data_IF_960529884760
#
_entry.id   IF_960529884760
#
_cell.length_a   1.000
_cell.length_b   1.000
_cell.length_c   1.000
_cell.angle_alpha   90.00
_cell.angle_beta   90.00
_cell.angle_gamma   90.00
#
_symmetry.space_group_name_H-M   'P 1'
#
loop_
_entity.id
_entity.type
_entity.pdbx_description
1 polymer ?
#
# COMPACT_ATOMS: atom_id res chain seq x y z
N UNK A 1 -15.85 -38.49 -12.53
CA UNK A 1 -14.97 -38.02 -12.19
C UNK A 1 -15.30 -37.82 -11.12
N UNK A 2 -14.75 -38.04 -9.85
CA UNK A 2 -15.33 -37.13 -8.10
C UNK A 2 -14.55 -36.07 -8.35
N UNK A 3 -15.65 -34.97 -8.00
CA UNK A 3 -14.77 -33.59 -7.91
C UNK A 3 -14.43 -34.00 -6.54
N UNK A 4 -12.64 -33.84 -6.39
CA UNK A 4 -12.27 -33.68 -5.15
C UNK A 4 -13.04 -32.47 -4.35
N UNK A 5 -13.44 -32.17 -3.93
CA UNK A 5 -14.11 -31.09 -2.57
C UNK A 5 -13.15 -30.53 -1.90
N UNK A 6 -12.71 -29.45 -2.69
CA UNK A 6 -11.36 -28.62 -1.62
C UNK A 6 -11.73 -28.38 -0.22
N UNK A 7 -10.95 -28.77 0.55
CA UNK A 7 -11.04 -28.62 2.14
C UNK A 7 -11.59 -26.31 2.41
N UNK A 8 -11.22 -25.85 1.40
CA UNK A 8 -11.58 -24.48 1.18
C UNK A 8 -13.01 -24.55 1.32
N UNK A 9 -13.39 -25.04 0.04
CA UNK A 9 -14.92 -24.81 -0.21
C UNK A 9 -15.57 -25.09 1.20
N UNK A 10 -16.07 -26.47 1.44
CA UNK A 10 -16.53 -27.18 2.45
C UNK A 10 -16.00 -26.30 4.40
N UNK A 11 -15.67 -25.52 4.40
CA UNK A 11 -15.01 -25.27 5.53
C UNK A 11 -15.71 -23.89 5.32
N UNK A 12 -15.43 -22.90 4.60
CA UNK A 12 -15.93 -21.51 4.48
C UNK A 12 -17.82 -22.05 4.10
N UNK A 13 -18.20 -22.65 3.26
CA UNK A 13 -19.48 -23.19 3.15
C UNK A 13 -19.93 -23.02 4.57
N UNK A 14 -19.56 -24.19 5.39
CA UNK A 14 -20.29 -24.13 6.58
C UNK A 14 -20.22 -23.36 7.72
N UNK A 15 -18.95 -22.51 7.68
CA UNK A 15 -19.13 -21.25 8.34
C UNK A 15 -20.17 -20.25 7.79
N UNK A 16 -20.19 -20.08 6.10
CA UNK A 16 -21.26 -19.07 6.11
C UNK A 16 -22.72 -18.88 6.23
N UNK A 17 -22.66 -20.52 6.14
CA UNK A 17 -24.32 -21.21 6.44
C UNK A 17 -24.54 -20.83 8.06
N UNK A 18 -23.52 -21.13 9.34
CA UNK A 18 -23.81 -20.82 10.37
C UNK A 18 -24.03 -19.56 10.95
N UNK A 19 -23.34 -18.34 10.21
CA UNK A 19 -23.30 -17.29 10.18
C UNK A 19 -24.54 -16.23 9.90
N UNK A 20 -25.46 -17.12 9.01
CA UNK A 20 -26.53 -16.70 8.26
C UNK A 20 -27.75 -17.24 9.22
N UNK A 21 -27.86 -18.31 9.53
CA UNK A 21 -28.36 -18.94 10.36
C UNK A 21 -28.58 -18.48 11.96
N UNK A 22 -27.68 -17.86 12.51
CA UNK A 22 -27.24 -17.71 13.59
C UNK A 22 -28.02 -16.15 13.83
N UNK A 23 -27.88 -15.51 12.37
CA UNK A 23 -28.69 -14.46 12.06
C UNK A 23 -30.43 -14.95 11.77
N UNK A 24 -30.77 -15.77 12.00
CA UNK A 24 -32.23 -16.34 11.95
C UNK A 24 -32.66 -16.12 10.72
N UNK A 25 -31.86 -16.49 8.81
CA UNK A 25 -31.96 -16.54 8.07
C UNK A 25 -31.96 -17.64 7.47
N UNK A 26 -32.68 -18.17 7.08
CA UNK A 26 -33.46 -19.79 6.01
C UNK A 26 -31.77 -19.60 4.96
N UNK A 27 -31.06 -20.95 5.00
CA UNK A 27 -29.92 -21.03 3.95
C UNK A 27 -30.56 -22.10 3.96
N UNK A 28 -29.35 -22.66 2.56
CA UNK A 28 -29.51 -23.93 1.50
C UNK A 28 -28.22 -24.10 1.18
N UNK A 29 -27.31 -25.06 1.71
CA UNK A 29 -26.44 -25.22 1.14
C UNK A 29 -26.18 -26.35 -0.12
N UNK A 30 -26.06 -25.70 -1.23
CA UNK A 30 -25.53 -27.09 -2.64
C UNK A 30 -26.82 -27.18 -3.55
N UNK A 31 -27.37 -26.15 -3.15
CA UNK A 31 -29.33 -26.58 -3.90
C UNK A 31 -28.64 -26.96 -5.36
N UNK A 32 -29.55 -28.32 -5.76
CA UNK A 32 -29.51 -28.21 -7.08
C UNK A 32 -30.77 -27.38 -8.00
N UNK A 33 -30.19 -26.74 -8.85
CA UNK A 33 -30.99 -25.87 -9.53
C UNK A 33 -31.50 -26.65 -10.94
N UNK A 34 -30.48 -28.23 -11.58
CA UNK A 34 -31.25 -28.88 -12.85
C UNK A 34 -30.69 -30.08 -12.72
N UNK A 35 -31.05 -30.97 -12.97
CA UNK A 35 -30.43 -32.27 -13.07
C UNK A 35 -29.13 -32.53 -13.02
N UNK A 36 -28.50 -33.24 -12.37
CA UNK A 36 -27.18 -33.79 -12.48
C UNK A 36 -26.00 -32.44 -12.88
N UNK A 37 -26.38 -32.40 -10.99
CA UNK A 37 -24.89 -31.45 -10.63
C UNK A 37 -24.37 -30.33 -10.89
N UNK A 38 -25.41 -29.35 -10.90
CA UNK A 38 -25.08 -27.85 -10.88
C UNK A 38 -25.74 -27.20 -9.39
N UNK A 39 -24.72 -27.28 -8.78
CA UNK A 39 -25.34 -26.63 -6.90
C UNK A 39 -24.58 -25.78 -7.25
N UNK A 40 -25.62 -24.41 -6.36
CA UNK A 40 -25.27 -22.83 -5.43
C UNK A 40 -24.88 -23.68 -4.50
N UNK A 41 -23.54 -22.94 -3.90
CA UNK A 41 -22.76 -23.28 -2.80
C UNK A 41 -23.79 -22.92 -1.70
N UNK A 42 -24.66 -21.72 -1.17
CA UNK A 42 -25.44 -21.40 -0.65
C UNK A 42 -26.23 -20.67 -0.99
N UNK A 43 -27.34 -20.68 -1.16
CA UNK A 43 -29.04 -19.63 -1.04
C UNK A 43 -29.37 -19.92 0.23
N UNK A 44 -29.58 -18.58 0.24
CA UNK A 44 -29.83 -17.69 1.33
C UNK A 44 -31.33 -16.80 1.17
N UNK A 45 -32.21 -17.17 1.73
CA UNK A 45 -33.55 -16.61 1.46
C UNK A 45 -33.92 -15.75 2.46
N UNK A 46 -34.10 -14.38 2.14
CA UNK A 46 -34.48 -13.29 3.20
C UNK A 46 -35.77 -12.51 2.84
N UNK A 47 -36.75 -12.02 4.25
CA UNK A 47 -37.57 -11.92 3.96
C UNK A 47 -37.21 -9.97 4.25
N UNK A 48 -38.11 -9.02 4.16
CA UNK A 48 -37.94 -7.75 4.33
C UNK A 48 -37.42 -7.27 6.39
N UNK A 49 -38.14 -8.58 7.07
CA UNK A 49 -37.59 -8.40 8.14
C UNK A 49 -35.82 -8.77 8.45
N UNK A 50 -35.25 -9.63 7.54
CA UNK A 50 -33.93 -10.12 7.82
C UNK A 50 -33.24 -9.18 7.14
N UNK A 51 -33.79 -8.42 6.32
CA UNK A 51 -32.62 -7.18 5.49
C UNK A 51 -31.70 -6.23 6.83
N UNK A 52 -33.46 -6.17 7.62
CA UNK A 52 -32.81 -5.41 8.63
C UNK A 52 -31.89 -5.82 9.35
N UNK A 53 -31.46 -7.20 9.75
CA UNK A 53 -30.98 -8.13 10.36
C UNK A 53 -29.13 -7.83 9.38
N UNK A 54 -29.43 -7.90 8.52
CA UNK A 54 -28.10 -7.66 7.34
C UNK A 54 -27.64 -6.32 7.12
N UNK A 55 -28.22 -5.23 7.53
CA UNK A 55 -28.03 -3.89 7.15
C UNK A 55 -26.27 -3.07 7.57
N UNK A 56 -26.28 -3.85 8.99
CA UNK A 56 -25.07 -3.21 9.44
C UNK A 56 -23.48 -4.35 8.59
N UNK A 57 -23.87 -5.18 7.66
CA UNK A 57 -22.87 -6.26 7.34
C UNK A 57 -22.74 -5.89 5.73
N UNK A 58 -22.09 -6.22 5.55
CA UNK A 58 -21.75 -6.56 3.95
C UNK A 58 -22.57 -6.82 2.55
N UNK A 59 -23.16 -7.77 3.26
CA UNK A 59 -24.38 -8.59 3.07
C UNK A 59 -25.79 -7.96 2.90
N UNK A 60 -26.24 -6.59 3.18
CA UNK A 60 -27.32 -5.47 2.85
C UNK A 60 -27.79 -5.37 1.95
N UNK A 61 -27.22 -5.79 0.43
CA UNK A 61 -27.61 -5.75 -0.23
C UNK A 61 -28.23 -7.04 -0.93
N UNK A 62 -29.02 -7.89 -0.31
CA UNK A 62 -29.07 -9.02 -0.15
C UNK A 62 -30.98 -8.64 -0.33
N UNK A 63 -31.39 -9.40 -1.28
CA UNK A 63 -32.83 -9.41 -1.85
C UNK A 63 -33.77 -10.69 -1.15
N UNK A 64 -35.18 -10.55 -1.91
CA UNK A 64 -35.93 -12.03 -1.33
C UNK A 64 -35.16 -13.51 -1.90
N UNK A 65 -34.08 -13.29 -2.65
CA UNK A 65 -33.01 -15.06 -2.95
C UNK A 65 -32.02 -14.68 -3.43
N UNK A 66 -30.73 -15.23 -2.78
CA UNK A 66 -29.66 -14.96 -2.84
C UNK A 66 -28.54 -15.70 -2.75
N UNK A 67 -28.26 -16.32 -4.12
CA UNK A 67 -27.13 -17.32 -4.91
C UNK A 67 -25.71 -16.58 -4.60
N UNK A 68 -25.18 -17.28 -3.36
CA UNK A 68 -23.87 -16.83 -2.94
C UNK A 68 -22.96 -18.29 -3.67
N UNK A 69 -21.84 -17.78 -3.93
CA UNK A 69 -20.86 -18.72 -4.46
C UNK A 69 -19.33 -18.34 -3.97
N UNK A 70 -18.71 -18.81 -3.96
CA UNK A 70 -17.56 -18.81 -3.04
C UNK A 70 -16.39 -19.41 -3.68
N UNK A 71 -15.30 -18.48 -4.21
CA UNK A 71 -14.28 -18.49 -5.25
C UNK A 71 -12.91 -19.30 -4.51
N UNK A 72 -12.22 -20.14 -4.51
CA UNK A 72 -10.78 -20.16 -3.89
C UNK A 72 -9.60 -19.99 -4.45
N UNK A 73 -8.91 -19.83 -3.52
CA UNK A 73 -7.21 -19.87 -4.32
C UNK A 73 -7.35 -20.39 -5.67
N UNK A 74 -7.35 -21.89 -5.57
CA UNK A 74 -6.99 -22.75 -6.43
C UNK A 74 -8.13 -23.24 -7.79
N UNK A 75 -9.42 -22.52 -7.80
CA UNK A 75 -10.87 -22.20 -7.96
C UNK A 75 -11.37 -20.79 -8.69
N UNK A 76 -9.67 -20.13 -9.33
CA UNK A 76 -10.36 -18.67 -9.61
C UNK A 76 -11.70 -18.28 -10.67
N UNK A 77 -12.58 -17.68 -10.09
CA UNK A 77 -13.68 -17.33 -11.52
C UNK A 77 -13.14 -17.33 -12.91
N UNK A 78 -13.27 -18.49 -13.66
CA UNK A 78 -13.42 -18.10 -15.06
C UNK A 78 -14.80 -17.20 -15.98
N UNK A 79 -14.48 -17.07 -17.19
CA UNK A 79 -15.45 -16.82 -17.94
C UNK A 79 -17.15 -17.30 -17.71
N UNK A 80 -16.49 -19.10 -17.92
CA UNK A 80 -17.51 -20.18 -18.04
C UNK A 80 -17.99 -20.43 -16.53
N UNK A 81 -17.50 -20.25 -15.67
CA UNK A 81 -17.98 -20.10 -13.89
C UNK A 81 -19.20 -19.39 -14.09
N UNK A 82 -18.53 -18.03 -14.53
CA UNK A 82 -19.95 -17.14 -14.15
C UNK A 82 -20.73 -17.15 -14.84
N UNK A 83 -20.74 -17.63 -16.57
CA UNK A 83 -21.65 -18.36 -17.14
C UNK A 83 -22.84 -19.33 -16.43
N UNK A 84 -22.03 -20.00 -15.83
CA UNK A 84 -22.80 -21.21 -14.87
C UNK A 84 -23.45 -20.60 -13.85
N UNK A 85 -22.79 -20.07 -13.06
CA UNK A 85 -23.32 -19.19 -11.71
C UNK A 85 -24.42 -18.37 -12.09
N UNK A 86 -24.72 -17.56 -13.31
CA UNK A 86 -25.57 -16.53 -13.73
C UNK A 86 -26.54 -17.58 -14.33
N UNK A 87 -26.30 -18.85 -15.05
CA UNK A 87 -28.04 -19.69 -15.61
C UNK A 87 -28.26 -20.35 -14.30
N UNK A 88 -27.52 -20.49 -13.09
CA UNK A 88 -28.35 -20.97 -12.02
C UNK A 88 -28.76 -20.72 -11.24
N UNK A 89 -28.73 -19.25 -11.12
CA UNK A 89 -29.19 -18.06 -10.48
C UNK A 89 -30.67 -17.80 -11.24
N UNK A 90 -30.49 -17.59 -12.77
CA UNK A 90 -31.51 -17.23 -13.21
C UNK A 90 -32.97 -18.40 -13.01
N UNK A 91 -31.97 -19.55 -12.83
CA UNK A 91 -33.18 -20.90 -12.50
C UNK A 91 -33.74 -21.21 -11.02
N UNK A 92 -32.97 -20.45 -10.88
CA UNK A 92 -33.54 -20.53 -9.21
C UNK A 92 -34.88 -19.71 -8.94
N UNK A 93 -35.80 -20.61 -8.26
CA UNK A 93 -37.34 -19.91 -8.17
C UNK A 93 -38.27 -20.50 -9.58
N UNK A 94 -37.65 -21.49 -10.38
CA UNK A 94 -38.70 -22.20 -11.43
C UNK A 94 -38.36 -23.45 -11.18
N UNK A 95 -38.08 -23.99 -9.83
CA UNK A 95 -38.38 -25.44 -9.68
C UNK A 95 -39.49 -25.05 -8.06
N UNK A 96 -40.66 -25.48 -8.34
CA UNK A 96 -41.42 -25.57 -7.45
C UNK A 96 -41.63 -26.47 -6.25
N UNK A 97 -41.41 -25.84 -5.08
CA UNK A 97 -40.52 -26.96 -4.18
C UNK A 97 -42.44 -28.09 -3.78
N UNK A 98 -41.58 -28.79 -3.80
CA UNK A 98 -42.51 -30.27 -3.95
C UNK A 98 -42.53 -29.96 -1.92
N UNK A 99 -43.56 -29.25 -1.79
CA UNK A 99 -44.27 -29.31 -0.36
C UNK A 99 -44.92 -31.19 -0.56
N UNK A 100 -44.51 -31.68 0.35
CA UNK A 100 -44.56 -32.90 0.77
C UNK A 100 -45.87 -32.77 1.57
N UNK A 101 -47.34 -32.71 0.55
CA UNK A 101 -48.42 -32.90 0.67
C UNK A 101 -48.91 -34.49 0.10
N UNK A 102 -47.97 -34.82 -0.29
CA UNK A 102 -48.03 -36.51 -0.67
C UNK A 102 -47.83 -38.02 0.02
N UNK A 103 -48.71 -37.68 1.18
CA UNK A 103 -48.71 -38.81 1.97
C UNK A 103 -49.95 -38.59 3.25
N UNK A 104 -51.14 -39.24 2.63
CA UNK A 104 -52.48 -39.81 3.19
C UNK A 104 -53.62 -39.54 2.64
N UNK A 105 -54.05 -40.04 1.52
CA UNK A 105 -55.36 -40.56 1.44
C UNK A 105 -55.25 -41.50 0.48
N UNK A 106 -54.66 -42.40 0.12
CA UNK A 106 -55.02 -43.65 0.09
C UNK A 106 -57.09 -43.83 0.29
N UNK A 107 -58.02 -43.71 -0.49
CA UNK A 107 -58.89 -44.60 -0.81
C UNK A 107 -59.93 -43.91 -1.74
N UNK A 108 -60.34 -44.51 -3.15
CA UNK A 108 -60.91 -44.70 -4.44
C UNK A 108 -62.31 -43.87 -4.09
N UNK A 109 -62.43 -43.42 -5.36
CA UNK A 109 -63.69 -43.10 -5.49
C UNK A 109 -63.60 -42.40 -7.24
N UNK A 110 -63.41 -43.21 -8.58
CA UNK A 110 -63.77 -42.49 -9.78
C UNK A 110 -65.25 -42.36 -9.47
N UNK A 111 -65.91 -40.77 -9.95
CA UNK A 111 -66.52 -40.70 -10.07
C UNK A 111 -67.00 -38.99 -9.47
N UNK A 112 -67.63 -37.84 -10.78
CA UNK A 112 -67.21 -36.37 -10.79
C UNK A 112 -66.33 -35.83 -11.48
N UNK A 113 -66.16 -36.19 -12.94
CA UNK A 113 -65.99 -35.30 -13.79
C UNK A 113 -67.46 -34.23 -13.80
N UNK A 114 -67.53 -33.27 -13.81
CA UNK A 114 -68.07 -31.90 -14.20
C UNK A 114 -68.47 -30.62 -13.33
N UNK A 115 -67.51 -29.31 -13.62
CA UNK A 115 -68.21 -27.96 -12.98
C UNK A 115 -67.03 -27.42 -12.07
N UNK A 116 -66.13 -26.78 -12.74
CA UNK A 116 -65.84 -25.43 -12.57
C UNK A 116 -64.45 -25.26 -13.18
N UNK A 117 -64.98 -24.27 -14.58
CA UNK A 117 -64.16 -23.31 -15.10
C UNK A 117 -64.68 -21.88 -14.78
N UNK A 118 -63.82 -21.89 -13.40
CA UNK A 118 -63.99 -20.47 -12.58
C UNK A 118 -62.67 -20.22 -13.53
N UNK A 119 -62.90 -18.26 -13.84
CA UNK A 119 -61.79 -17.88 -14.64
C UNK A 119 -61.17 -17.52 -13.15
N UNK A 120 -59.70 -18.45 -12.83
CA UNK A 120 -59.03 -18.22 -11.83
C UNK A 120 -58.27 -16.46 -12.87
N UNK A 121 -58.76 -15.15 -11.83
CA UNK A 121 -58.23 -14.17 -12.12
C UNK A 121 -56.79 -14.48 -11.34
N UNK A 122 -56.37 -15.19 -11.87
CA UNK A 122 -54.51 -15.22 -10.97
C UNK A 122 -53.76 -13.98 -10.52
N UNK A 123 -54.27 -14.34 -8.83
CA UNK A 123 -53.75 -13.33 -7.73
C UNK A 123 -52.42 -14.30 -7.77
N UNK A 124 -51.20 -13.79 -8.55
CA UNK A 124 -49.90 -13.52 -8.56
C UNK A 124 -49.39 -13.92 -7.04
N UNK A 125 -49.15 -15.23 -6.31
CA UNK A 125 -49.38 -15.35 -4.91
C UNK A 125 -48.12 -14.29 -4.25
N UNK A 126 -47.96 -13.43 -3.09
CA UNK A 126 -46.49 -13.27 -2.86
C UNK A 126 -45.37 -14.00 -2.81
N UNK A 127 -45.70 -15.36 -2.77
CA UNK A 127 -44.31 -16.21 -3.00
C UNK A 127 -43.97 -15.78 -4.23
N UNK A 128 -44.92 -16.11 -5.49
CA UNK A 128 -44.50 -16.32 -7.04
C UNK A 128 -43.66 -14.47 -7.34
N UNK A 129 -44.10 -13.66 -6.62
CA UNK A 129 -43.45 -12.24 -6.56
C UNK A 129 -42.05 -12.42 -6.22
N UNK A 130 -41.74 -13.23 -5.26
CA UNK A 130 -40.35 -13.23 -4.44
C UNK A 130 -39.74 -14.15 -5.81
N UNK A 131 -40.11 -14.99 -6.44
CA UNK A 131 -39.99 -15.79 -7.48
C UNK A 131 -39.32 -15.40 -8.56
N UNK A 132 -39.53 -13.86 -8.73
CA UNK A 132 -38.92 -12.93 -9.91
C UNK A 132 -37.32 -12.83 -9.56
N UNK A 133 -36.90 -12.82 -10.76
CA UNK A 133 -35.37 -12.32 -11.15
C UNK A 133 -35.39 -10.97 -10.43
N UNK A 134 -36.06 -10.04 -10.40
CA UNK A 134 -35.66 -8.35 -10.22
C UNK A 134 -35.70 -8.49 -8.04
N UNK A 135 -36.04 -10.06 -7.85
CA UNK A 135 -36.31 -10.17 -6.32
C UNK A 135 -34.79 -11.13 -6.26
N UNK A 136 -34.00 -11.32 -6.66
CA UNK A 136 -32.57 -12.42 -6.68
C UNK A 136 -31.29 -11.42 -6.69
N UNK A 137 -30.21 -11.95 -6.26
CA UNK A 137 -29.14 -11.71 -6.09
C UNK A 137 -28.05 -12.73 -6.45
N UNK A 138 -27.11 -12.39 -7.07
CA UNK A 138 -25.98 -13.22 -7.29
C UNK A 138 -24.69 -12.70 -6.61
N UNK A 139 -24.42 -13.17 -5.56
CA UNK A 139 -22.77 -12.75 -4.89
C UNK A 139 -21.69 -13.55 -5.19
N UNK A 140 -20.77 -12.76 -5.67
CA UNK A 140 -19.68 -14.00 -5.61
C UNK A 140 -18.17 -13.91 -5.31
N UNK A 141 -18.00 -14.35 -4.52
CA UNK A 141 -16.98 -13.96 -3.39
C UNK A 141 -15.62 -14.45 -3.76
N UNK A 142 -14.19 -13.74 -4.74
CA UNK A 142 -13.61 -14.11 -5.35
C UNK A 142 -12.08 -13.52 -4.19
N UNK A 143 -11.58 -14.83 -3.54
CA UNK A 143 -10.15 -14.62 -2.95
C UNK A 143 -9.15 -14.53 -3.91
N UNK A 144 -9.40 -14.50 -5.57
CA UNK A 144 -8.12 -14.00 -6.02
C UNK A 144 -9.46 -12.55 -6.72
N UNK A 145 -8.48 -11.72 -6.99
CA UNK A 145 -9.34 -10.98 -7.76
C UNK A 145 -9.18 -11.61 -9.58
N UNK A 146 -10.43 -11.52 -9.83
CA UNK A 146 -10.62 -11.43 -11.55
C UNK A 146 -10.52 -11.29 -12.16
N UNK A 147 -9.09 -10.37 -12.30
CA UNK A 147 -9.15 -9.42 -13.39
C UNK A 147 -9.48 -9.60 -14.88
N UNK A 148 -9.50 -11.01 -15.29
CA UNK A 148 -10.48 -11.52 -16.55
C UNK A 148 -11.41 -10.82 -16.71
N UNK A 149 -12.37 -11.35 -15.35
CA UNK A 149 -13.76 -10.98 -15.81
C UNK A 149 -13.87 -9.28 -15.86
N UNK A 150 -13.67 -8.55 -14.56
CA UNK A 150 -13.48 -7.34 -14.69
C UNK A 150 -12.92 -6.48 -15.48
N UNK A 151 -11.77 -7.13 -16.40
CA UNK A 151 -11.36 -5.72 -17.49
C UNK A 151 -12.49 -6.36 -19.07
N UNK A 152 -12.44 -8.00 -19.00
CA UNK A 152 -12.40 -8.45 -20.39
C UNK A 152 -14.69 -8.20 -20.50
N UNK A 153 -15.22 -8.54 -19.40
CA UNK A 153 -16.39 -8.00 -18.99
C UNK A 153 -16.66 -6.76 -18.32
N UNK A 154 -16.00 -5.60 -18.76
CA UNK A 154 -16.58 -4.25 -18.54
C UNK A 154 -17.06 -3.79 -19.81
N UNK A 155 -16.84 -4.19 -20.94
CA UNK A 155 -17.85 -3.61 -21.71
C UNK A 155 -19.15 -4.19 -22.02
N UNK A 156 -18.96 -5.74 -21.69
CA UNK A 156 -20.75 -6.69 -22.08
C UNK A 156 -21.35 -6.11 -20.58
N UNK A 157 -20.88 -6.74 -19.52
CA UNK A 157 -22.03 -6.52 -18.22
C UNK A 157 -21.62 -5.32 -17.87
N UNK A 158 -20.38 -4.54 -18.43
CA UNK A 158 -20.61 -3.15 -17.29
C UNK A 158 -20.51 -2.55 -15.82
N UNK A 159 -19.87 -4.37 -15.42
CA UNK A 159 -19.74 -4.13 -14.35
C UNK A 159 -18.57 -2.70 -13.33
N UNK A 160 -18.74 -2.09 -12.25
CA UNK A 160 -18.72 -0.89 -11.80
C UNK A 160 -18.02 -1.03 -10.65
N UNK A 161 -17.08 -0.57 -10.17
CA UNK A 161 -16.58 -0.42 -8.85
C UNK A 161 -17.28 0.29 -7.76
N UNK A 162 -18.24 -0.07 -6.72
CA UNK A 162 -19.05 0.41 -6.21
C UNK A 162 -17.95 0.97 -4.81
N UNK A 163 -17.48 0.06 -4.41
CA UNK A 163 -16.78 0.30 -3.17
C UNK A 163 -15.37 -0.09 -3.31
N UNK A 164 -14.42 -0.27 -2.51
CA UNK A 164 -12.84 -1.00 -2.31
C UNK A 164 -13.32 -2.26 -2.16
N UNK A 165 -12.85 -3.16 -3.75
CA UNK A 165 -13.03 -5.00 -3.70
C UNK A 165 -14.92 -5.06 -3.99
N UNK A 166 -15.62 -4.41 -4.23
CA UNK A 166 -16.70 -4.46 -4.54
C UNK A 166 -17.58 -3.78 -5.81
N UNK A 167 -17.66 -5.11 -7.09
CA UNK A 167 -17.96 -4.32 -8.27
C UNK A 167 -19.43 -4.95 -8.42
N UNK A 168 -20.01 -4.25 -8.85
CA UNK A 168 -21.85 -3.94 -9.22
C UNK A 168 -21.72 -4.19 -10.61
N UNK A 169 -22.90 -5.53 -11.29
CA UNK A 169 -23.48 -5.29 -12.28
C UNK A 169 -25.18 -5.49 -11.79
N UNK A 170 -26.06 -4.64 -13.05
CA UNK A 170 -27.21 -4.40 -12.94
C UNK A 170 -27.73 -4.99 -14.68
N UNK A 171 -27.92 -6.29 -14.75
CA UNK A 171 -28.32 -7.11 -15.73
C UNK A 171 -29.31 -7.68 -15.75
N UNK A 172 -30.54 -7.39 -14.92
CA UNK A 172 -31.72 -8.34 -14.62
C UNK A 172 -32.03 -8.57 -13.09
N UNK A 173 -30.22 -9.27 -12.92
CA UNK A 173 -29.95 -9.67 -11.87
C UNK A 173 -29.50 -8.84 -10.91
N UNK A 174 -29.15 -8.69 -9.30
CA UNK A 174 -28.27 -8.01 -9.08
C UNK A 174 -27.02 -8.85 -8.65
N UNK A 175 -25.85 -8.29 -9.73
CA UNK A 175 -24.79 -9.25 -9.24
C UNK A 175 -23.69 -8.24 -8.40
N UNK A 176 -23.24 -9.27 -7.50
CA UNK A 176 -21.73 -8.61 -7.09
C UNK A 176 -20.97 -9.69 -6.86
N UNK A 177 -20.05 -9.12 -7.44
CA UNK A 177 -18.72 -9.66 -7.29
C UNK A 177 -17.75 -9.51 -6.16
N UNK A 178 -17.17 -9.80 -5.19
CA UNK A 178 -16.52 -9.28 -4.02
C UNK A 178 -15.24 -9.91 -3.72
N UNK A 179 -14.41 -9.21 -3.91
CA UNK A 179 -12.73 -9.83 -3.63
C UNK A 179 -12.63 -8.65 -2.36
N UNK A 180 -12.15 -10.02 -1.65
CA UNK A 180 -12.04 -9.65 0.20
C UNK A 180 -10.57 -8.87 0.29
N UNK A 181 -9.38 -9.44 -0.23
CA UNK A 181 -8.17 -8.98 -0.27
C UNK A 181 -7.99 -7.15 -0.56
N UNK A 182 -9.53 -6.53 -0.72
CA UNK A 182 -9.35 -4.93 -1.45
C UNK A 182 -10.06 -4.22 -0.55
N UNK A 183 -11.26 -4.82 0.13
CA UNK A 183 -12.11 -4.65 1.32
C UNK A 183 -11.54 -3.67 2.59
N UNK A 184 -12.52 -2.17 3.00
CA UNK A 184 -11.81 -1.74 3.43
C UNK A 184 -11.55 -2.43 5.24
N UNK A 185 -10.83 -2.28 5.64
CA UNK A 185 -10.55 -2.66 7.36
C UNK A 185 -11.73 -2.42 7.93
N UNK A 186 -13.09 -2.71 8.08
CA UNK A 186 -14.44 -1.99 8.99
C UNK A 186 -15.64 -3.13 9.57
N UNK A 187 -15.94 -2.69 10.66
CA UNK A 187 -16.70 -4.22 11.16
C UNK A 187 -17.88 -4.78 10.07
N UNK A 188 -18.36 -3.82 9.25
CA UNK A 188 -19.50 -4.09 8.23
C UNK A 188 -18.62 -5.17 7.10
N UNK A 189 -17.33 -5.57 7.02
CA UNK A 189 -16.49 -6.22 5.99
C UNK A 189 -16.00 -7.59 6.96
N UNK A 190 -16.13 -7.19 7.69
CA UNK A 190 -15.26 -8.53 9.14
C UNK A 190 -16.00 -9.98 8.39
N UNK A 191 -17.17 -10.32 8.04
CA UNK A 191 -17.38 -11.63 7.87
C UNK A 191 -16.23 -12.52 6.73
N UNK A 192 -15.94 -11.59 5.75
CA UNK A 192 -15.27 -11.91 4.68
C UNK A 192 -14.14 -11.62 4.66
N UNK A 193 -13.39 -11.24 5.97
CA UNK A 193 -12.27 -10.57 5.73
C UNK A 193 -11.01 -11.88 5.72
N UNK A 194 -11.25 -12.91 6.92
CA UNK A 194 -10.56 -13.69 7.22
C UNK A 194 -10.45 -14.48 5.84
N UNK A 195 -11.50 -14.58 4.47
CA UNK A 195 -10.44 -14.94 3.31
C UNK A 195 -9.95 -13.91 2.18
N UNK A 196 -9.49 -12.60 3.14
CA UNK A 196 -8.62 -11.91 2.39
C UNK A 196 -6.80 -12.28 2.22
N UNK A 197 -6.30 -11.85 1.51
CA UNK A 197 -4.49 -12.70 0.95
C UNK A 197 -4.04 -11.66 1.65
N UNK A 198 -2.10 -11.73 1.87
CA UNK A 198 -1.13 -10.98 1.87
C UNK A 198 -1.18 -9.88 2.63
N UNK A 199 -0.85 -8.72 2.87
CA UNK A 199 -0.66 -7.52 3.70
C UNK A 199 -2.44 -7.14 4.22
N UNK A 200 -3.41 -7.38 3.85
CA UNK A 200 -4.79 -7.71 4.26
C UNK A 200 -5.03 -7.90 4.83
N UNK A 201 -5.01 -9.26 5.45
CA UNK A 201 -5.27 -10.57 5.97
C UNK A 201 -4.74 -10.25 7.19
N UNK A 202 -3.35 -9.91 6.95
CA UNK A 202 -1.74 -9.58 8.15
C UNK A 202 -2.65 -8.29 9.35
N UNK A 203 -3.35 -7.26 8.32
CA UNK A 203 -4.20 -6.30 9.22
C UNK A 203 -5.17 -6.86 9.61
N UNK A 204 -6.15 -7.08 9.25
CA UNK A 204 -7.47 -7.86 9.95
C UNK A 204 -6.88 -8.88 10.59
N UNK A 205 -5.95 -9.76 10.62
CA UNK A 205 -5.15 -10.81 11.74
C UNK A 205 -4.95 -9.54 13.58
N UNK A 206 -4.55 -8.86 12.83
CA UNK A 206 -3.76 -8.18 13.97
C UNK A 206 -5.09 -7.24 15.09
N UNK A 207 -6.40 -7.52 13.82
CA UNK A 207 -7.72 -6.26 14.71
C UNK A 207 -7.91 -7.66 15.54
N UNK A 208 -8.67 -8.54 14.78
CA UNK A 208 -8.65 -9.84 15.57
C UNK A 208 -8.07 -10.21 16.73
N UNK A 209 -7.00 -10.23 16.66
CA UNK A 209 -5.83 -10.18 18.30
C UNK A 209 -6.58 -9.37 19.20
N UNK A 210 -6.54 -7.86 18.98
CA UNK A 210 -6.21 -6.70 19.70
C UNK A 210 -8.01 -6.40 20.09
N UNK A 211 -8.80 -7.10 19.52
CA UNK A 211 -10.49 -6.88 19.80
C UNK A 211 -11.31 -8.54 20.43
N UNK A 212 -10.25 -9.32 19.91
CA UNK A 212 -11.02 -10.35 20.50
C UNK A 212 -11.59 -11.11 20.19
N UNK A 213 -11.37 -11.09 18.46
CA UNK A 213 -12.72 -11.37 17.38
C UNK A 213 -12.25 -13.11 17.38
N UNK A 214 -12.51 -13.82 18.23
CA UNK A 214 -12.69 -15.36 18.48
C UNK A 214 -12.72 -16.02 17.30
N UNK A 215 -14.41 -15.64 16.71
CA UNK A 215 -14.78 -16.66 15.56
C UNK A 215 -13.73 -16.69 14.49
N UNK A 216 -13.49 -15.43 14.29
CA UNK A 216 -13.02 -15.01 12.65
C UNK A 216 -11.69 -15.19 12.88
N UNK A 217 -11.04 -15.74 14.07
CA UNK A 217 -9.40 -16.05 14.60
C UNK A 217 -9.78 -17.77 13.62
N UNK A 218 -10.38 -18.53 14.84
CA UNK A 218 -10.68 -19.85 14.06
C UNK A 218 -10.92 -19.72 12.51
N UNK A 219 -11.86 -18.75 12.12
CA UNK A 219 -12.15 -19.58 10.49
C UNK A 219 -10.74 -19.02 9.82
N UNK A 220 -9.92 -17.96 9.90
CA UNK A 220 -9.37 -17.76 9.85
C UNK A 220 -7.60 -19.07 9.84
N UNK A 221 -7.76 -20.19 11.11
CA UNK A 221 -7.31 -20.66 11.03
C UNK A 221 -7.60 -22.09 10.07
N UNK A 222 -8.35 -22.09 10.52
CA UNK A 222 -9.41 -23.21 9.14
C UNK A 222 -8.88 -22.85 7.89
N UNK A 223 -9.63 -22.03 7.47
CA UNK A 223 -9.69 -21.58 5.68
C UNK A 223 -8.24 -20.82 5.79
N UNK A 224 -7.56 -19.71 6.38
CA UNK A 224 -6.84 -18.52 6.26
C UNK A 224 -5.36 -19.76 5.97
N UNK A 225 -5.11 -20.96 6.35
CA UNK A 225 -3.81 -22.09 6.48
C UNK A 225 -4.02 -22.48 4.86
N UNK A 226 -5.40 -22.51 4.04
CA UNK A 226 -4.94 -22.76 2.65
C UNK A 226 -4.96 -21.60 1.88
N UNK A 227 -4.98 -20.56 2.36
CA UNK A 227 -5.18 -19.36 1.39
C UNK A 227 -3.92 -18.71 1.37
N UNK A 228 -3.28 -18.68 2.73
CA UNK A 228 -1.85 -18.22 3.05
C UNK A 228 -1.12 -18.58 4.28
N UNK A 229 -0.43 -20.30 4.03
CA UNK A 229 0.11 -20.31 5.19
C UNK A 229 1.42 -19.68 5.92
N UNK A 230 2.11 -19.02 4.77
CA UNK A 230 3.42 -18.51 5.49
C UNK A 230 3.12 -17.36 6.12
N UNK A 231 1.61 -16.67 5.78
CA UNK A 231 1.47 -15.32 6.70
C UNK A 231 0.64 -15.69 8.02
N UNK A 232 -0.03 -16.77 7.87
CA UNK A 232 0.17 -17.13 9.35
C UNK A 232 0.40 -18.06 10.06
N UNK A 233 1.48 -18.41 10.13
CA UNK A 233 2.83 -18.73 9.99
C UNK A 233 3.53 -17.99 11.00
N UNK A 234 3.51 -16.70 10.02
CA UNK A 234 4.56 -15.73 10.61
C UNK A 234 3.77 -14.68 11.61
N UNK A 235 2.34 -14.70 11.45
CA UNK A 235 1.60 -13.56 12.62
C UNK A 235 1.68 -14.77 14.05
N UNK A 236 1.28 -16.09 13.40
CA UNK A 236 0.98 -16.79 15.14
C UNK A 236 2.71 -16.60 15.88
N UNK A 237 3.47 -16.88 14.74
CA UNK A 237 5.29 -16.56 15.74
C UNK A 237 5.28 -15.50 16.14
N UNK A 238 4.49 -14.53 15.72
CA UNK A 238 4.70 -12.65 16.32
C UNK A 238 4.02 -12.65 17.42
N UNK A 239 2.82 -13.46 17.76
CA UNK A 239 1.45 -13.42 18.31
C UNK A 239 2.62 -14.03 19.91
N UNK A 240 2.98 -15.01 19.72
CA UNK A 240 3.77 -15.80 20.80
C UNK A 240 4.85 -15.62 20.79
N UNK A 241 5.18 -14.50 20.57
CA UNK A 241 7.02 -13.81 20.72
C UNK A 241 7.59 -15.07 20.59
N UNK A 242 7.44 -16.34 20.14
CA UNK A 242 8.47 -17.45 19.42
C UNK A 242 9.03 -17.57 18.32
N UNK A 243 10.39 -17.27 18.81
CA UNK A 243 11.42 -17.58 18.05
C UNK A 243 11.39 -19.07 17.57
N UNK A 244 11.63 -19.50 15.97
CA UNK A 244 11.36 -20.71 15.46
C UNK A 244 12.99 -21.07 15.78
N UNK A 245 12.79 -21.60 16.75
CA UNK A 245 13.85 -22.99 17.00
C UNK A 245 14.04 -24.26 16.30
N UNK A 246 15.21 -24.34 14.96
CA UNK A 246 14.79 -26.11 14.39
C UNK A 246 15.49 -26.63 15.29
N UNK A 247 14.91 -27.75 15.82
CA UNK A 247 15.61 -28.88 16.55
C UNK A 247 16.25 -29.78 16.19
N UNK A 248 17.34 -30.29 17.06
CA UNK A 248 18.18 -31.00 16.09
C UNK A 248 17.59 -31.87 15.58
N UNK A 249 16.44 -32.62 16.07
CA UNK A 249 16.09 -33.84 15.29
C UNK A 249 15.19 -33.61 14.08
N UNK A 250 15.04 -32.50 13.95
CA UNK A 250 14.10 -31.66 12.12
C UNK A 250 15.42 -31.44 11.57
N UNK A 251 17.16 -31.44 11.54
CA UNK A 251 18.32 -31.39 10.96
C UNK A 251 18.28 -32.47 9.95
N UNK A 252 17.84 -33.61 10.68
CA UNK A 252 17.91 -34.87 9.62
C UNK A 252 16.95 -35.17 8.35
N UNK A 253 15.79 -33.84 8.59
CA UNK A 253 14.99 -33.99 7.49
C UNK A 253 15.18 -32.96 6.48
N UNK A 254 15.89 -31.92 7.07
CA UNK A 254 16.41 -30.58 6.58
C UNK A 254 17.61 -30.97 6.04
N UNK A 255 18.45 -31.49 5.98
CA UNK A 255 19.42 -32.36 5.46
C UNK A 255 19.37 -33.53 4.38
N UNK A 256 18.30 -34.00 4.59
CA UNK A 256 17.93 -35.13 3.85
C UNK A 256 16.83 -34.58 2.48
N UNK A 257 16.04 -33.27 2.79
CA UNK A 257 15.48 -32.10 1.41
C UNK A 257 16.61 -31.65 0.73
N UNK A 258 17.59 -31.57 1.70
CA UNK A 258 18.44 -30.72 0.80
C UNK A 258 19.58 -31.37 0.02
N UNK A 259 19.61 -32.63 0.82
CA UNK A 259 20.13 -33.96 -0.34
C UNK A 259 19.61 -34.45 -1.48
N UNK A 260 18.20 -34.68 -1.09
CA UNK A 260 17.08 -35.40 -2.61
C UNK A 260 16.51 -34.32 -3.58
N UNK A 261 16.61 -32.87 -2.48
CA UNK A 261 16.31 -31.60 -4.05
C UNK A 261 17.03 -31.53 -5.00
N UNK A 262 18.48 -31.48 -4.93
CA UNK A 262 19.62 -31.37 -6.22
C UNK A 262 19.02 -31.99 -7.43
N UNK A 263 18.22 -33.43 -7.23
CA UNK A 263 18.30 -34.31 -8.08
C UNK A 263 16.77 -34.12 -8.43
N UNK A 264 16.04 -33.32 -7.51
CA UNK A 264 14.79 -33.52 -7.89
C UNK A 264 14.39 -32.20 -9.04
N UNK A 265 14.83 -31.35 -8.33
CA UNK A 265 14.99 -29.90 -8.73
C UNK A 265 15.45 -29.15 -10.45
N UNK A 266 16.20 -30.28 -10.36
CA UNK A 266 16.93 -30.40 -12.06
C UNK A 266 15.75 -30.67 -13.01
N UNK A 267 14.51 -31.85 -12.85
CA UNK A 267 13.75 -32.20 -13.81
C UNK A 267 12.36 -31.23 -13.28
N UNK A 268 12.20 -30.19 -13.02
CA UNK A 268 11.22 -29.87 -13.33
C UNK A 268 11.73 -27.61 -13.71
N UNK A 269 11.31 -27.99 -15.15
CA UNK A 269 11.76 -26.47 -16.22
C UNK A 269 11.40 -25.30 -15.36
N UNK A 270 10.46 -25.40 -14.93
CA UNK A 270 9.69 -23.52 -13.91
C UNK A 270 10.84 -23.33 -12.74
N UNK A 271 11.44 -24.30 -12.13
CA UNK A 271 12.17 -24.36 -11.09
C UNK A 271 13.17 -23.94 -11.69
N UNK A 272 14.20 -24.46 -12.62
CA UNK A 272 15.32 -23.88 -13.43
C UNK A 272 15.19 -22.73 -13.98
N UNK A 273 13.75 -22.60 -14.44
CA UNK A 273 14.17 -20.97 -14.90
C UNK A 273 13.97 -20.16 -13.70
N UNK A 274 13.00 -20.16 -12.43
CA UNK A 274 13.20 -19.46 -11.64
C UNK A 274 14.26 -19.38 -10.67
N UNK A 275 14.63 -20.40 -11.02
CA UNK A 275 16.39 -20.06 -10.04
C UNK A 275 17.30 -19.11 -10.74
N UNK A 276 17.41 -19.79 -12.14
CA UNK A 276 18.38 -19.03 -13.24
C UNK A 276 17.43 -17.51 -13.12
N UNK A 277 16.72 -16.83 -12.93
CA UNK A 277 15.58 -15.83 -13.41
C UNK A 277 16.27 -15.12 -11.61
N UNK A 278 16.10 -16.05 -10.78
CA UNK A 278 16.85 -15.42 -9.57
C UNK A 278 18.60 -15.54 -9.35
N UNK A 279 19.16 -16.02 -10.23
CA UNK A 279 20.91 -16.11 -9.91
C UNK A 279 21.11 -14.67 -10.83
N UNK A 280 20.22 -14.45 -11.85
CA UNK A 280 20.53 -13.24 -12.82
C UNK A 280 19.66 -12.13 -12.05
N UNK A 281 18.75 -12.46 -11.60
CA UNK A 281 18.52 -11.18 -10.26
C UNK A 281 19.83 -10.21 -9.52
N UNK A 282 20.04 -12.09 -8.85
CA UNK A 282 21.11 -11.45 -7.84
C UNK A 282 22.50 -10.82 -8.43
N UNK A 283 23.17 -11.35 -9.38
CA UNK A 283 24.16 -10.85 -10.41
C UNK A 283 23.67 -9.36 -10.48
N UNK A 284 22.33 -9.02 -11.42
CA UNK A 284 22.35 -7.71 -11.82
C UNK A 284 22.17 -6.90 -10.03
N UNK A 285 21.57 -7.23 -9.05
CA UNK A 285 21.69 -6.28 -8.16
C UNK A 285 22.92 -6.56 -7.26
N UNK A 286 24.31 -7.24 -7.03
CA UNK A 286 25.37 -7.14 -7.25
C UNK A 286 25.97 -6.07 -7.97
N UNK A 287 26.15 -6.21 -9.39
CA UNK A 287 26.51 -5.29 -10.45
C UNK A 287 26.08 -3.81 -10.23
N UNK A 288 24.43 -3.84 -9.59
CA UNK A 288 24.44 -2.56 -9.17
C UNK A 288 24.78 -2.14 -8.19
N UNK A 289 24.81 -2.64 -7.23
CA UNK A 289 25.31 -2.65 -5.65
C UNK A 289 27.15 -2.07 -5.85
N UNK A 290 27.70 -2.57 -6.61
CA UNK A 290 29.11 -2.55 -6.88
C UNK A 290 29.03 -1.10 -7.65
N UNK A 291 28.42 -0.71 -8.81
CA UNK A 291 28.17 -0.32 -9.49
C UNK A 291 27.59 1.66 -8.94
N UNK A 292 26.89 1.38 -8.00
CA UNK A 292 26.54 2.82 -6.82
C UNK A 292 27.51 2.65 -5.63
N UNK A 293 28.69 1.69 -5.47
CA UNK A 293 29.49 2.07 -4.45
C UNK A 293 30.55 2.61 -5.22
N UNK A 294 31.17 2.67 -6.10
CA UNK A 294 31.62 3.02 -7.37
C UNK A 294 31.61 4.30 -7.62
N UNK A 295 29.99 4.44 -8.26
CA UNK A 295 29.64 5.99 -8.22
C UNK A 295 29.71 6.73 -6.74
N UNK A 296 29.50 6.06 -5.81
CA UNK A 296 29.54 7.23 -4.06
C UNK A 296 31.58 7.28 -4.02
N UNK A 297 32.10 6.26 -4.20
CA UNK A 297 33.27 6.72 -4.32
C UNK A 297 34.23 7.76 -4.84
N UNK A 298 33.42 7.51 -6.28
CA UNK A 298 33.77 8.86 -7.52
C UNK A 298 33.11 10.04 -6.78
N UNK A 299 32.19 10.07 -6.49
CA UNK A 299 31.04 11.16 -5.80
C UNK A 299 31.76 12.12 -5.11
N UNK A 300 32.38 11.00 -3.64
CA UNK A 300 33.07 11.69 -2.33
C UNK A 300 35.11 12.49 -2.95
N UNK A 301 35.23 11.68 -3.91
CA UNK A 301 36.67 12.20 -4.20
C UNK A 301 36.61 13.59 -5.07
N UNK A 302 35.13 13.74 -6.04
CA UNK A 302 35.02 14.62 -6.51
C UNK A 302 34.78 15.59 -5.47
N UNK A 303 33.89 15.69 -4.59
CA UNK A 303 33.56 16.57 -3.79
C UNK A 303 34.66 17.04 -2.95
N UNK A 304 35.64 16.13 -2.61
CA UNK A 304 37.00 16.46 -1.83
C UNK A 304 37.96 17.37 -2.65
N UNK A 305 37.84 16.99 -3.99
CA UNK A 305 38.64 18.34 -4.58
C UNK A 305 38.18 19.25 -4.95
N UNK A 306 36.97 19.46 -5.11
CA UNK A 306 36.19 20.90 -4.59
C UNK A 306 36.04 21.46 -3.79
N UNK A 307 36.07 20.85 -2.76
CA UNK A 307 36.48 21.45 -1.48
C UNK A 307 37.82 22.38 -1.34
N UNK A 308 39.06 21.16 -1.85
CA UNK A 308 39.85 21.70 -1.81
C UNK A 308 40.34 22.79 -2.73
N UNK A 309 39.64 23.38 -4.29
CA UNK A 309 39.59 23.78 -4.67
C UNK A 309 39.09 25.49 -4.28
N UNK A 310 37.81 24.67 -3.98
CA UNK A 310 37.27 26.00 -3.32
C UNK A 310 37.50 27.01 -1.90
N UNK A 311 38.38 25.73 -1.06
CA UNK A 311 38.89 26.22 0.03
C UNK A 311 40.20 27.16 -0.60
N UNK A 312 41.10 27.15 -1.30
CA UNK A 312 42.21 27.71 -1.87
C UNK A 312 41.74 28.52 -2.51
N UNK A 313 40.58 28.83 -3.64
CA UNK A 313 39.82 29.81 -4.15
C UNK A 313 39.43 31.30 -3.33
N UNK A 314 38.75 30.55 -2.12
CA UNK A 314 38.84 31.56 -0.87
C UNK A 314 39.78 32.12 0.04
N UNK A 315 41.06 31.40 0.14
CA UNK A 315 41.66 32.40 0.54
C UNK A 315 42.47 33.27 -0.41
N UNK A 316 42.38 32.68 -1.68
CA UNK A 316 43.30 33.75 -2.59
C UNK A 316 42.26 35.08 -2.23
N UNK A 317 41.00 34.81 -2.47
CA UNK A 317 40.17 36.08 -2.70
C UNK A 317 39.66 36.48 -1.66
N UNK A 318 40.20 36.33 -0.18
CA UNK A 318 40.47 36.80 0.89
C UNK A 318 41.32 37.53 1.64
N UNK A 319 42.57 37.32 1.14
CA UNK A 319 43.80 37.61 0.67
C UNK A 319 44.11 39.15 -0.32
N UNK A 320 42.90 38.63 -1.03
CA UNK A 320 43.10 40.53 -2.06
C UNK A 320 42.11 41.19 -1.55
N UNK A 321 41.14 41.08 -0.77
CA UNK A 321 40.24 41.92 -0.47
C UNK A 321 40.59 42.19 1.39
N UNK A 322 41.58 41.70 1.91
CA UNK A 322 42.00 42.17 3.11
C UNK A 322 43.37 43.55 2.41
N UNK A 323 43.92 43.07 1.30
CA UNK A 323 44.93 44.02 0.78
C UNK A 323 44.49 45.19 0.19
N UNK A 324 43.23 45.09 -0.59
CA UNK A 324 42.72 46.24 -1.18
C UNK A 324 42.09 47.25 0.29
N UNK A 325 41.05 46.72 0.99
CA UNK A 325 40.81 47.52 2.60
C UNK A 325 42.13 47.97 2.93
N UNK A 326 43.01 46.95 2.99
CA UNK A 326 43.95 47.92 3.68
C UNK A 326 44.63 49.06 3.11
N UNK A 327 44.55 49.57 1.50
CA UNK A 327 45.23 49.94 0.86
C UNK A 327 44.49 51.36 0.99
N UNK A 328 42.95 50.91 0.89
CA UNK A 328 41.65 52.14 0.72
C UNK A 328 41.59 52.80 1.97
N UNK A 329 42.01 52.04 3.36
CA UNK A 329 42.39 52.83 4.34
C UNK A 329 43.38 53.65 4.90
N UNK A 330 44.95 53.31 3.80
CA UNK A 330 46.21 53.80 4.41
C UNK A 330 45.46 54.99 3.25
N UNK A 331 44.67 55.29 2.12
CA UNK A 331 44.76 56.19 1.45
C UNK A 331 43.61 57.47 2.13
N UNK A 332 42.40 56.86 3.12
CA UNK A 332 41.76 57.54 4.01
C UNK A 332 42.97 58.62 4.80
N UNK A 333 43.49 57.72 5.12
CA UNK A 333 44.39 58.40 6.63
C UNK A 333 45.41 59.31 5.88
N UNK A 334 45.97 58.88 4.86
CA UNK A 334 46.53 60.34 4.30
C UNK A 334 45.49 61.43 3.98
N UNK A 335 44.67 61.28 3.48
CA UNK A 335 43.86 62.86 2.71
C UNK A 335 43.25 63.50 4.28
N UNK A 336 43.31 62.23 5.32
CA UNK A 336 42.60 63.34 6.63
C UNK A 336 44.05 63.56 7.16
N UNK A 337 44.87 63.32 6.92
CA UNK A 337 46.65 63.98 7.95
C UNK A 337 46.57 65.32 7.20
N UNK A 338 46.31 65.28 5.53
CA UNK A 338 46.45 66.47 4.91
C UNK A 338 45.54 67.32 5.08
N UNK A 339 44.24 67.08 5.32
CA UNK A 339 42.96 67.81 5.51
C UNK A 339 43.42 69.00 7.05
N UNK A 340 44.05 68.11 8.04
CA UNK A 340 43.74 68.56 9.49
C UNK A 340 45.38 68.98 9.07
N UNK A 341 46.47 69.02 8.47
CA UNK A 341 47.59 69.64 8.40
C UNK A 341 46.86 71.04 7.94
N UNK A 342 46.33 71.28 6.82
CA UNK A 342 46.06 72.72 6.12
C UNK A 342 44.86 73.44 7.24
N UNK A 343 44.07 72.59 8.08
CA UNK A 343 43.27 73.26 8.69
C UNK A 343 44.24 73.90 9.90
N UNK A 344 44.89 73.18 10.09
CA UNK A 344 45.75 73.84 11.24
C UNK A 344 47.13 74.99 11.35
N UNK A 345 47.65 74.56 9.82
CA UNK A 345 48.22 75.88 9.27
C UNK A 345 48.01 76.26 7.99
N UNK A 346 48.02 78.40 8.45
CA UNK A 346 47.71 78.90 6.95
C UNK A 346 48.63 78.41 5.44
N UNK A 347 50.02 77.57 5.96
CA UNK A 347 50.15 77.13 4.75
C UNK A 347 51.15 75.94 4.82
N UNK A 348 51.13 75.03 3.92
CA UNK A 348 51.63 73.84 3.74
C UNK A 348 52.91 73.66 3.21
N UNK A 349 53.84 73.59 3.39
CA UNK A 349 54.95 72.98 2.32
C UNK A 349 54.56 72.10 1.52
N UNK A 350 54.38 71.94 0.15
CA UNK A 350 54.46 70.88 -1.13
C UNK A 350 55.17 69.60 -0.53
N UNK A 351 56.51 69.79 0.06
CA UNK A 351 57.35 68.42 0.22
C UNK A 351 56.73 68.11 1.29
N UNK A 352 56.01 68.30 2.04
CA UNK A 352 55.31 67.74 3.31
C UNK A 352 54.43 66.69 3.53
N UNK A 353 53.96 67.11 1.85
CA UNK A 353 52.35 67.00 1.48
C UNK A 353 52.47 65.59 0.65
N UNK A 354 54.01 65.97 -0.69
CA UNK A 354 54.10 64.73 -0.89
C UNK A 354 54.79 64.41 -0.33
N UNK A 355 55.34 63.71 0.81
CA UNK A 355 56.18 62.68 1.80
C UNK A 355 54.62 61.84 2.66
N UNK A 356 53.96 62.40 3.42
CA UNK A 356 52.38 61.77 3.28
C UNK A 356 51.71 60.74 2.42
N UNK A 357 51.69 61.59 1.02
CA UNK A 357 51.01 60.71 -0.15
C UNK A 357 52.08 59.59 -0.22
N UNK A 358 53.62 59.59 -0.49
CA UNK A 358 54.42 58.65 -1.00
C UNK A 358 54.60 57.48 0.45
N UNK A 359 53.82 57.33 1.47
CA UNK A 359 54.37 56.66 2.51
C UNK A 359 53.02 56.08 3.09
N UNK A 360 53.04 54.81 2.45
CA UNK A 360 52.42 53.38 2.74
C UNK A 360 51.91 52.85 3.98
N UNK A 361 53.22 53.47 5.15
CA UNK A 361 53.88 52.56 6.05
C UNK A 361 52.37 53.05 6.83
N UNK A 362 51.58 52.55 7.75
CA UNK A 362 50.65 52.95 8.60
C UNK A 362 50.97 53.39 10.23
N UNK A 363 52.02 53.18 10.41
CA UNK A 363 52.24 53.36 11.63
C UNK A 363 52.93 54.65 11.77
N UNK A 364 53.96 55.11 10.68
CA UNK A 364 54.51 55.86 10.01
C UNK A 364 53.47 57.47 10.21
N UNK A 365 52.12 57.09 9.30
CA UNK A 365 50.93 57.86 9.29
C UNK A 365 50.02 58.37 10.67
N UNK A 366 50.00 56.94 11.40
CA UNK A 366 49.62 57.58 13.02
C UNK A 366 50.48 58.14 13.66
N UNK A 367 51.67 57.88 13.64
CA UNK A 367 52.62 58.64 14.41
C UNK A 367 52.77 60.64 13.83
N UNK A 368 52.54 60.43 12.42
CA UNK A 368 52.59 61.76 11.71
C UNK A 368 51.46 62.56 12.39
N UNK A 369 50.18 61.70 12.56
CA UNK A 369 48.72 62.13 13.07
C UNK A 369 48.79 62.86 14.51
N UNK A 370 49.56 61.96 15.32
CA UNK A 370 49.71 62.30 16.32
C UNK A 370 50.62 63.71 16.85
N UNK A 371 51.89 63.38 16.14
CA UNK A 371 52.95 65.00 15.76
C UNK A 371 52.12 66.04 15.34
N UNK A 372 50.68 66.22 14.64
CA UNK A 372 50.50 66.79 13.65
C UNK A 372 49.02 67.50 15.22
N UNK A 373 48.61 66.94 15.99
CA UNK A 373 47.87 67.34 16.71
C UNK A 373 48.30 67.67 18.21
N UNK A 374 49.74 67.97 18.82
CA UNK A 374 50.70 68.49 19.61
C UNK A 374 51.37 69.40 19.04
N UNK A 375 51.57 69.20 17.60
CA UNK A 375 52.52 70.79 16.92
C UNK A 375 52.00 72.09 17.07
N UNK A 376 52.46 73.08 17.75
CA UNK A 376 52.07 74.00 17.62
C UNK A 376 52.74 75.06 16.28
N UNK A 377 53.71 74.45 15.93
CA UNK A 377 54.19 75.20 14.12
C UNK A 377 54.68 74.00 13.45
N UNK A 378 55.06 74.42 12.40
CA UNK A 378 55.02 73.48 10.89
C UNK A 378 56.67 73.06 11.14
N UNK A 379 57.54 74.10 12.00
CA UNK A 379 58.83 73.56 12.19
C UNK A 379 59.20 72.81 12.97
N UNK A 380 58.58 72.94 13.99
CA UNK A 380 58.73 71.49 14.85
C UNK A 380 57.94 69.88 14.28
N UNK A 381 57.01 69.63 13.21
CA UNK A 381 56.62 68.56 12.34
C UNK A 381 57.79 68.42 11.49
N UNK A 382 58.61 69.49 11.07
CA UNK A 382 59.56 69.43 10.02
C UNK A 382 61.06 68.48 10.31
N UNK A 383 61.03 68.87 11.81
CA UNK A 383 62.44 68.61 12.86
C UNK A 383 62.10 67.14 13.33
N UNK A 384 61.20 66.89 13.53
CA UNK A 384 61.09 65.23 13.78
C UNK A 384 60.82 64.39 12.32
N UNK A 385 60.37 65.11 11.11
CA UNK A 385 60.54 64.35 9.99
C UNK A 385 62.09 63.94 9.18
N UNK A 386 62.52 65.13 9.63
CA UNK A 386 64.12 64.59 8.62
C UNK A 386 64.74 63.80 10.07
N UNK A 387 64.82 63.22 11.06
CA UNK A 387 65.16 62.07 12.17
C UNK A 387 66.41 62.74 12.58
N UNK A 388 66.82 64.13 12.72
CA UNK A 388 67.76 64.68 13.52
C UNK A 388 67.78 64.70 14.51
N UNK A 389 67.67 63.85 15.73
CA UNK A 389 67.75 64.14 17.05
C UNK A 389 68.82 64.72 17.11
N UNK A 390 69.35 66.19 17.29
CA UNK A 390 70.13 67.03 18.22
C UNK A 390 70.49 66.58 19.38
N UNK A 391 71.03 65.46 19.96
CA UNK A 391 70.98 64.88 20.63
C UNK A 391 72.64 65.76 21.25
N UNK A 392 71.87 66.89 22.46
CA UNK A 392 73.26 67.40 23.16
C UNK A 392 74.18 66.82 24.36
#
# INVERSE_FOLDING_TARGET
MTASHEPFDETTKVFYRRFFEDKGLLVETEREVFFRARKIDLVVTCSESDQNRLHNTLFSHFRGLNALELKGPKDPLTVKDYNRIMMRAWGLGGLEEKTNKEEETDEETEEELEEELEEDEETTSDDDIKRLPSHRTVTIVCVTKPNKILNTLKEEFKFSQIEPGIYHCDAGLNIRIICPSELLLVAKNYPLLPLARGKKLAQFLSICVRDDLVEYLHLIKDIGLLTDPNLIWQKLLEIEDMKPEIKEETWSYIDRFFQETPYAMTKLPSLQKSFQEALQKAAQEAAQKAVQEAAKKAQESAQKTVQEALKKAAKKAAKKAAQEVAQEASAEKKRVLIRLLHRKFTSVPKRVVQKIEATDDREQLDNWLDQIIVADSLAQIERLATGKSDNT
#
